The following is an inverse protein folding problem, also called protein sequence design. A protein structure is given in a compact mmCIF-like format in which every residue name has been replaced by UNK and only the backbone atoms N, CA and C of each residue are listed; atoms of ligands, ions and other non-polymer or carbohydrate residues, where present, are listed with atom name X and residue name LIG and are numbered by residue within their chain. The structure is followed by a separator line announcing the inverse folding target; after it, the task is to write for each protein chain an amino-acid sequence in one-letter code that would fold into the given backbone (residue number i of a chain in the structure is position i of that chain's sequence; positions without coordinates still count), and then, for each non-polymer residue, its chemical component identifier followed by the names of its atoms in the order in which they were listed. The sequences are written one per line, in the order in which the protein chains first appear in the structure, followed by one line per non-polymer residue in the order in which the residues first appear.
data_IF_173829099944
#
_entry.id   IF_173829099944
#
_cell.length_a   1.000
_cell.length_b   1.000
_cell.length_c   1.000
_cell.angle_alpha   90.00
_cell.angle_beta   90.00
_cell.angle_gamma   90.00
#
_symmetry.space_group_name_H-M   'P 1'
#
loop_
_entity.id
_entity.type
_entity.pdbx_description
1 polymer ?
#
# COMPACT_ATOMS: atom_id res chain seq x y z
N UNK A 1 22.40 21.55 21.80
CA UNK A 1 21.20 21.50 21.10
C UNK A 1 22.35 20.81 19.61
N UNK A 2 22.58 20.04 18.87
CA UNK A 2 22.33 19.26 17.77
C UNK A 2 21.22 19.81 17.09
N UNK A 3 21.10 20.90 16.09
CA UNK A 3 20.35 21.27 14.70
C UNK A 3 19.55 19.43 14.30
N UNK A 4 18.90 19.04 14.31
CA UNK A 4 17.99 18.07 13.61
C UNK A 4 17.96 18.46 12.15
N UNK A 5 19.33 18.68 10.81
CA UNK A 5 19.23 18.72 10.14
C UNK A 5 17.61 17.77 9.31
N UNK A 6 16.76 18.80 9.42
CA UNK A 6 15.68 18.58 8.50
C UNK A 6 15.78 17.33 7.05
N UNK A 7 16.17 16.02 7.19
CA UNK A 7 16.59 14.89 6.19
C UNK A 7 15.92 15.21 5.26
N UNK A 8 15.55 15.97 3.85
CA UNK A 8 14.90 15.67 2.86
C UNK A 8 14.37 14.25 2.81
N UNK A 9 13.87 13.65 2.83
CA UNK A 9 13.89 12.06 2.41
C UNK A 9 12.88 12.14 0.73
N UNK A 10 14.00 11.65 0.22
CA UNK A 10 13.17 11.40 -0.75
C UNK A 10 12.20 10.68 -0.77
N UNK A 11 10.95 10.91 -1.26
CA UNK A 11 9.37 9.90 -1.33
C UNK A 11 9.57 8.66 -1.79
N UNK A 12 10.48 8.60 -3.07
CA UNK A 12 10.68 7.54 -3.86
C UNK A 12 11.64 6.38 -3.63
N UNK A 13 12.44 7.37 -2.23
CA UNK A 13 13.78 6.01 -1.19
C UNK A 13 13.02 4.80 -1.34
N UNK A 14 12.08 5.01 0.00
CA UNK A 14 11.07 3.75 0.49
C UNK A 14 10.71 2.86 -0.80
N UNK A 15 9.64 3.47 -1.66
CA UNK A 15 9.16 2.93 -2.47
C UNK A 15 10.22 2.05 -3.36
N UNK A 16 11.41 2.23 -3.64
CA UNK A 16 12.57 1.51 -4.45
C UNK A 16 13.26 0.87 -3.30
N UNK A 17 13.38 0.69 -2.23
CA UNK A 17 13.54 -0.17 -0.97
C UNK A 17 13.14 -1.16 -1.38
N UNK A 18 11.45 -1.13 -0.95
CA UNK A 18 10.45 -1.88 -1.06
C UNK A 18 10.77 -2.55 -2.91
N UNK A 19 10.69 -1.95 -3.81
CA UNK A 19 10.77 -2.78 -5.15
C UNK A 19 11.85 -3.84 -5.12
N UNK A 20 13.38 -2.99 -4.84
CA UNK A 20 14.50 -3.77 -5.05
C UNK A 20 14.16 -4.79 -3.79
N UNK A 21 13.71 -4.91 -2.58
CA UNK A 21 12.94 -6.17 -1.89
C UNK A 21 12.75 -7.30 -2.12
N UNK A 22 11.28 -6.72 -3.12
CA UNK A 22 10.52 -7.69 -3.75
C UNK A 22 11.58 -8.28 -4.77
N UNK A 23 12.40 -7.89 -5.57
CA UNK A 23 12.71 -8.37 -6.75
C UNK A 23 13.75 -9.55 -6.75
N UNK A 24 14.88 -9.03 -5.14
CA UNK A 24 15.85 -9.98 -5.10
C UNK A 24 15.15 -10.76 -4.03
N UNK A 25 14.10 -10.86 -2.80
CA UNK A 25 13.83 -11.91 -1.62
C UNK A 25 13.28 -12.16 -1.62
N UNK A 26 11.95 -11.69 -2.65
CA UNK A 26 10.12 -12.27 -2.40
C UNK A 26 10.60 -13.87 -2.96
N UNK A 27 9.89 -14.82 -2.44
CA UNK A 27 10.23 -15.97 -2.66
C UNK A 27 9.03 -16.63 -3.57
N UNK A 28 8.01 -15.86 -3.24
CA UNK A 28 6.96 -15.97 -4.81
C UNK A 28 7.02 -15.26 -6.14
N UNK A 29 8.00 -16.08 -7.02
CA UNK A 29 8.36 -16.14 -8.34
C UNK A 29 7.33 -15.31 -9.38
N UNK A 30 6.12 -15.88 -9.25
CA UNK A 30 5.15 -15.36 -9.94
C UNK A 30 4.54 -14.24 -9.69
N UNK A 31 4.65 -14.01 -8.45
CA UNK A 31 3.51 -12.35 -8.08
C UNK A 31 4.84 -11.32 -7.68
N UNK A 32 6.42 -11.71 -7.52
CA UNK A 32 7.64 -10.84 -8.22
C UNK A 32 7.46 -10.48 -9.55
N UNK A 33 7.19 -11.35 -10.63
CA UNK A 33 7.07 -10.67 -11.77
C UNK A 33 5.89 -10.06 -12.15
N UNK A 34 5.15 -10.17 -11.48
CA UNK A 34 3.93 -9.22 -11.58
C UNK A 34 3.59 -8.26 -10.89
N UNK A 35 4.82 -7.63 -9.75
CA UNK A 35 4.82 -6.80 -9.14
C UNK A 35 5.86 -5.68 -9.63
N UNK A 36 6.64 -6.57 -10.32
CA UNK A 36 7.82 -5.64 -11.29
C UNK A 36 6.93 -5.06 -12.38
N UNK A 37 6.31 -5.60 -13.23
CA UNK A 37 5.65 -5.66 -14.40
C UNK A 37 4.58 -4.19 -14.13
N UNK A 38 4.19 -4.34 -13.14
CA UNK A 38 3.02 -3.21 -12.63
C UNK A 38 4.27 -1.89 -12.04
N UNK A 39 4.90 -2.42 -11.77
CA UNK A 39 6.17 -0.97 -11.15
C UNK A 39 6.95 -0.35 -11.66
N UNK A 40 7.07 -1.05 -12.65
CA UNK A 40 8.20 -0.42 -13.85
C UNK A 40 7.31 -0.22 -15.34
N UNK A 41 6.17 -0.84 -15.46
CA UNK A 41 5.54 -0.69 -16.85
C UNK A 41 4.12 -0.19 -16.98
N UNK A 42 3.22 -0.54 -16.04
CA UNK A 42 1.94 -0.47 -16.39
C UNK A 42 1.18 0.74 -15.25
N UNK A 43 2.24 1.04 -13.93
CA UNK A 43 1.98 1.85 -13.03
C UNK A 43 3.41 2.24 -12.40
N UNK A 44 4.28 2.96 -13.25
CA UNK A 44 5.45 3.35 -12.65
C UNK A 44 5.93 3.93 -11.50
N UNK A 45 6.76 3.78 -10.83
CA UNK A 45 7.40 4.79 -9.84
C UNK A 45 7.99 5.53 -10.74
N UNK A 46 7.70 6.54 -10.50
CA UNK A 46 8.45 8.14 -11.41
C UNK A 46 8.16 9.30 -10.08
N UNK A 47 8.93 10.14 -10.41
CA UNK A 47 8.87 11.64 -9.63
C UNK A 47 7.83 12.70 -10.23
N UNK A 48 7.26 12.25 -11.17
CA UNK A 48 6.02 12.33 -11.74
C UNK A 48 4.60 12.24 -10.79
N UNK A 49 4.70 11.10 -10.27
CA UNK A 49 3.23 10.64 -9.86
C UNK A 49 3.68 10.65 -8.17
N UNK A 50 4.85 10.52 -7.57
CA UNK A 50 5.49 10.48 -6.21
C UNK A 50 6.64 11.97 -5.86
N UNK A 51 5.64 12.90 -5.98
CA UNK A 51 6.16 13.91 -5.88
C UNK A 51 6.34 14.33 -4.08
N UNK A 52 5.53 14.06 -3.71
CA UNK A 52 5.60 14.24 -1.85
C UNK A 52 5.75 13.02 -1.18
N UNK A 53 5.58 13.19 0.54
CA UNK A 53 5.46 11.62 1.02
C UNK A 53 4.22 11.64 1.40
N UNK A 54 3.41 12.05 0.99
CA UNK A 54 1.67 11.28 1.08
C UNK A 54 1.93 10.67 -0.23
N UNK A 55 2.33 11.10 -1.16
CA UNK A 55 2.30 10.41 -2.45
C UNK A 55 2.52 8.80 -2.25
N UNK A 56 3.56 8.86 -1.64
CA UNK A 56 4.44 7.44 -1.29
C UNK A 56 3.41 6.23 -1.00
N UNK A 57 2.58 7.01 0.37
CA UNK A 57 1.27 6.01 1.27
C UNK A 57 -0.02 5.88 -0.09
N UNK A 58 -0.28 7.08 -1.12
CA UNK A 58 -1.04 6.85 -2.04
C UNK A 58 -0.59 5.94 -3.12
N UNK A 59 0.62 6.01 -3.78
CA UNK A 59 1.52 5.07 -4.45
C UNK A 59 1.27 3.20 -4.03
N UNK A 60 1.33 3.05 -3.26
CA UNK A 60 1.13 1.82 -2.70
C UNK A 60 -0.20 1.58 -2.31
N UNK A 61 -1.39 2.12 -1.81
CA UNK A 61 -2.17 2.08 -1.47
C UNK A 61 -2.65 1.39 -2.83
N UNK A 62 -2.36 2.42 -4.22
CA UNK A 62 -3.28 1.83 -5.50
C UNK A 62 -2.81 1.02 -5.80
N UNK A 63 -1.09 0.57 -6.30
CA UNK A 63 -0.54 -0.56 -6.16
C UNK A 63 -1.15 -1.89 -6.18
N UNK A 64 -1.36 -1.73 -4.34
CA UNK A 64 -2.10 -2.82 -3.78
C UNK A 64 -3.14 -3.30 -4.53
N UNK A 65 -4.49 -1.90 -4.52
CA UNK A 65 -5.80 -2.44 -5.03
C UNK A 65 -5.97 -2.78 -6.61
N UNK A 66 -4.52 -2.11 -7.41
CA UNK A 66 -4.54 -2.93 -8.69
C UNK A 66 -4.44 -4.60 -8.33
N UNK A 67 -3.64 -5.27 -7.57
CA UNK A 67 -3.54 -6.26 -6.90
C UNK A 67 -4.54 -7.05 -6.64
N UNK A 68 -5.35 -6.31 -5.89
CA UNK A 68 -6.52 -6.83 -5.46
C UNK A 68 -7.62 -7.24 -6.25
N UNK A 69 -7.72 -5.90 -7.61
CA UNK A 69 -8.46 -6.12 -8.39
C UNK A 69 -8.23 -7.26 -9.49
N UNK A 70 -6.84 -7.51 -9.59
CA UNK A 70 -6.67 -8.72 -10.02
C UNK A 70 -6.83 -10.33 -9.79
N UNK A 71 -6.43 -10.32 -8.33
CA UNK A 71 -7.03 -11.68 -7.34
C UNK A 71 -8.50 -11.70 -7.24
N UNK A 72 -8.95 -10.44 -7.10
CA UNK A 72 -10.76 -10.71 -7.06
C UNK A 72 -11.51 -12.07 -7.85
N UNK A 73 -11.63 -13.22 -7.07
CA UNK A 73 -12.88 -14.45 -7.42
C UNK A 73 -11.20 -15.37 -8.23
N UNK A 74 -10.17 -14.92 -7.96
CA UNK A 74 -8.45 -16.38 -8.51
C UNK A 74 -8.72 -17.07 -7.33
N UNK A 75 -8.89 -18.61 -7.78
CA UNK A 75 -8.53 -19.73 -7.26
C UNK A 75 -7.69 -19.82 -5.70
N UNK A 76 -7.04 -19.06 -5.32
CA UNK A 76 -6.05 -18.85 -4.39
C UNK A 76 -6.48 -17.60 -3.71
N UNK A 77 -7.70 -17.10 -3.66
CA UNK A 77 -8.30 -16.21 -2.74
C UNK A 77 -9.18 -16.93 -2.10
N UNK A 78 -8.77 -16.58 -0.71
CA UNK A 78 -9.15 -16.83 1.14
C UNK A 78 -10.91 -16.67 0.54
N UNK A 79 -11.77 -17.53 1.08
CA UNK A 79 -12.82 -17.01 0.97
C UNK A 79 -13.51 -16.35 2.12
N UNK A 80 -12.87 -16.34 3.41
CA UNK A 80 -13.08 -15.67 4.41
C UNK A 80 -12.12 -14.08 4.50
N UNK A 81 -10.93 -13.98 3.34
CA UNK A 81 -10.74 -12.74 3.21
C UNK A 81 -10.80 -12.60 1.97
N UNK A 82 -11.98 -11.89 1.35
CA UNK A 82 -12.21 -11.65 -0.06
C UNK A 82 -11.02 -10.14 0.07
N UNK A 83 -10.82 -9.95 -1.62
CA UNK A 83 -9.90 -8.86 -2.06
C UNK A 83 -10.65 -8.09 -3.02
N UNK A 84 -11.10 -6.98 -1.84
CA UNK A 84 -11.87 -6.01 -2.09
C UNK A 84 -11.10 -4.57 -2.63
N UNK A 85 -11.73 -3.91 -2.68
CA UNK A 85 -10.89 -2.78 -3.25
C UNK A 85 -10.72 -1.95 -1.61
N UNK A 86 -9.56 -1.85 -1.18
CA UNK A 86 -9.84 -1.29 -0.12
C UNK A 86 -9.48 0.29 0.37
N UNK A 87 -9.65 0.84 1.20
CA UNK A 87 -11.19 0.40 2.49
C UNK A 87 -12.15 -0.60 1.43
N UNK A 88 -12.75 -1.23 1.96
CA UNK A 88 -14.09 -1.07 1.15
C UNK A 88 -15.14 -0.47 2.31
N UNK A 89 -16.56 -0.35 2.17
CA UNK A 89 -17.19 0.85 2.33
C UNK A 89 -17.35 0.59 3.63
N UNK A 90 -18.12 -0.67 4.36
CA UNK A 90 -18.00 -1.19 5.57
C UNK A 90 -16.74 -0.95 6.63
N UNK A 91 -15.59 -0.73 5.75
CA UNK A 91 -14.17 -0.11 6.85
C UNK A 91 -14.06 1.11 6.81
N UNK A 92 -14.50 2.00 5.84
CA UNK A 92 -14.59 3.57 5.66
C UNK A 92 -15.55 4.25 4.48
N UNK A 93 -17.18 4.25 4.81
CA UNK A 93 -18.05 4.81 4.33
C UNK A 93 -17.44 6.11 3.63
N UNK A 94 -17.19 7.13 4.16
CA UNK A 94 -16.94 8.68 3.96
C UNK A 94 -15.44 8.15 2.65
N UNK A 95 -14.26 7.28 2.55
CA UNK A 95 -13.83 7.55 1.24
C UNK A 95 -14.47 7.00 0.35
N UNK A 96 -15.38 6.88 0.09
CA UNK A 96 -16.59 6.44 -1.59
C UNK A 96 -17.06 7.67 -1.65
N UNK A 97 -17.43 8.52 -2.29
CA UNK A 97 -17.83 8.96 -2.98
C UNK A 97 -18.02 9.25 -4.70
N UNK A 98 -19.93 9.33 -4.76
CA UNK A 98 -20.10 8.65 -6.58
C UNK A 98 -20.01 7.48 -7.13
N UNK A 99 -19.58 6.74 -6.59
CA UNK A 99 -18.57 5.28 -7.08
C UNK A 99 -17.40 5.26 -7.31
N UNK A 100 -16.71 6.28 -7.09
CA UNK A 100 -14.97 6.78 -6.67
C UNK A 100 -14.43 6.49 -4.99
N UNK A 101 -13.57 6.36 -4.89
CA UNK A 101 -12.63 6.63 -4.00
C UNK A 101 -12.05 8.52 -3.78
N UNK A 102 -12.84 8.89 -2.69
CA UNK A 102 -12.23 10.14 -2.43
C UNK A 102 -10.94 10.04 -1.40
N UNK A 103 -10.07 10.62 -2.70
CA UNK A 103 -8.41 10.65 -2.00
C UNK A 103 -8.01 11.29 -0.55
N UNK A 104 -8.89 12.55 -0.66
CA UNK A 104 -8.54 12.86 0.98
C UNK A 104 -8.77 11.90 2.15
N UNK A 105 -9.96 11.52 1.96
CA UNK A 105 -10.66 10.87 2.64
C UNK A 105 -9.52 9.00 3.08
N UNK A 106 -9.26 8.76 1.55
CA UNK A 106 -8.69 7.53 1.73
C UNK A 106 -7.35 7.79 2.24
N UNK A 107 -6.67 9.16 2.10
CA UNK A 107 -4.98 9.34 2.72
C UNK A 107 -5.13 9.67 4.25
N UNK A 108 -6.25 9.95 4.97
CA UNK A 108 -6.96 10.15 5.92
C UNK A 108 -6.93 9.01 7.07
N UNK A 109 -7.61 8.29 6.06
CA UNK A 109 -7.95 7.03 7.05
C UNK A 109 -6.68 5.91 6.72
N UNK A 110 -5.95 5.67 5.97
CA UNK A 110 -4.66 5.20 6.02
C UNK A 110 -3.81 5.62 6.76
N UNK A 111 -3.70 7.07 7.01
CA UNK A 111 -2.83 7.64 8.30
C UNK A 111 -2.97 6.73 9.29
N UNK A 112 -4.58 7.14 9.88
CA UNK A 112 -4.91 6.30 11.24
C UNK A 112 -5.08 4.82 11.27
N UNK A 113 -5.54 4.30 10.27
CA UNK A 113 -5.28 2.62 10.08
C UNK A 113 -3.67 2.14 10.58
N UNK A 114 -2.78 2.49 9.88
CA UNK A 114 -1.46 2.13 9.88
C UNK A 114 -0.79 2.54 11.24
N UNK A 115 -1.39 3.79 11.48
CA UNK A 115 -0.55 4.77 12.60
C UNK A 115 -1.15 3.89 14.46
N UNK A 116 -2.62 2.94 13.75
CA UNK A 116 -3.01 2.33 15.17
C UNK A 116 -2.88 1.27 14.68
N UNK A 117 -1.96 0.25 14.12
CA UNK A 117 -1.54 -1.10 13.99
C UNK A 117 -0.65 -1.91 15.50
N UNK A 118 -1.25 -2.28 16.19
CA UNK A 118 -0.80 -2.61 17.62
C UNK A 118 0.20 -3.71 17.38
N UNK A 119 1.03 -4.26 17.60
CA UNK A 119 1.82 -5.61 17.89
C UNK A 119 0.72 -6.89 18.58
N UNK A 120 0.33 -7.59 18.17
CA UNK A 120 -0.38 -8.59 18.95
C UNK A 120 0.43 -9.22 19.76
N UNK A 121 -0.04 -8.25 21.53
CA UNK A 121 0.81 -9.07 22.43
C UNK A 121 0.03 -10.35 22.66
N UNK A 122 0.78 -11.39 22.89
CA UNK A 122 0.07 -12.82 23.28
C UNK A 122 0.61 -12.52 24.59
N UNK A 123 -0.75 -12.47 25.55
CA UNK A 123 -0.53 -11.92 26.90
C UNK A 123 -0.83 -13.68 27.04
N UNK A 124 0.43 -14.50 27.20
CA UNK A 124 0.11 -15.59 28.31
C UNK A 124 -0.71 -15.90 29.03
N UNK A 125 -1.60 -16.76 28.84
CA UNK A 125 -3.13 -17.22 30.09
C UNK A 125 -1.99 -17.56 30.94
N UNK A 126 -2.09 -17.01 32.17
CA UNK A 126 -2.35 -17.58 33.67
C UNK A 126 -3.61 -18.47 33.42
#
# INVERSE_FOLDING_TARGET
MDTIKNRKISPLKPLKAIQGWVNSFFGCQHCKQHFMHMTTVLFPMSERRVRHSHDMIMYLWRAHNIVNNRLHGDTTEDPQFTKYQFPPLFLCPTCHSGGHFSRRQVRNFLLRYYANIRPHHWSHGL
#
